data_IF_663547820200
#
_entry.id   IF_663547820200
#
_cell.length_a   1.000
_cell.length_b   1.000
_cell.length_c   1.000
_cell.angle_alpha   90.00
_cell.angle_beta   90.00
_cell.angle_gamma   90.00
#
_symmetry.space_group_name_H-M   'P 1'
#
loop_
_entity.id
_entity.type
_entity.pdbx_description
1 polymer ?
#
# COMPACT_ATOMS: atom_id res chain seq x y z
N UNK A 1 18.47 52.03 14.07
CA UNK A 1 18.43 51.75 12.74
C UNK A 1 17.01 52.30 12.12
N UNK A 2 16.74 53.28 11.34
CA UNK A 2 15.17 54.18 11.37
C UNK A 2 14.31 52.97 11.08
N UNK A 3 13.10 53.57 11.63
CA UNK A 3 11.77 53.23 11.36
C UNK A 3 11.13 52.29 9.79
N UNK A 4 11.82 53.31 8.72
CA UNK A 4 11.52 53.15 7.53
C UNK A 4 12.69 51.47 6.98
N UNK A 5 14.07 51.64 7.53
CA UNK A 5 14.54 50.65 7.18
C UNK A 5 14.41 49.41 8.40
N UNK A 6 13.71 49.76 9.36
CA UNK A 6 13.33 47.69 9.95
C UNK A 6 11.99 47.55 9.16
N UNK A 7 11.15 48.60 8.97
CA UNK A 7 9.90 47.78 7.49
C UNK A 7 10.76 47.07 6.49
N UNK A 8 11.46 47.99 5.61
CA UNK A 8 12.18 47.52 4.61
C UNK A 8 12.60 46.24 4.72
N UNK A 9 13.68 46.07 5.65
CA UNK A 9 14.03 44.81 6.16
C UNK A 9 13.00 43.56 6.09
N UNK A 10 11.91 43.86 7.41
CA UNK A 10 10.48 42.74 7.51
C UNK A 10 10.04 42.05 5.90
N UNK A 11 9.89 43.26 5.23
CA UNK A 11 8.96 42.75 3.63
C UNK A 11 10.14 42.09 2.76
N UNK A 12 11.70 42.87 3.23
CA UNK A 12 12.34 41.77 2.47
C UNK A 12 12.45 40.03 2.62
N UNK A 13 12.54 40.05 4.27
CA UNK A 13 12.27 39.03 4.46
C UNK A 13 11.18 38.24 4.43
N UNK A 14 9.86 38.84 4.49
CA UNK A 14 8.80 38.04 4.03
C UNK A 14 8.92 37.80 2.28
N UNK A 15 9.52 38.67 1.33
CA UNK A 15 9.42 38.37 0.37
C UNK A 15 10.17 37.18 0.03
N UNK A 16 11.30 36.90 0.38
CA UNK A 16 11.99 35.98 0.48
C UNK A 16 11.85 34.68 1.00
N UNK A 17 11.16 34.98 2.00
CA UNK A 17 10.33 33.57 2.55
C UNK A 17 9.23 32.91 1.77
N UNK A 18 8.19 34.03 1.38
CA UNK A 18 7.51 33.46 0.25
C UNK A 18 7.98 32.80 -1.20
N UNK A 19 9.18 34.08 -1.70
CA UNK A 19 9.60 33.52 -2.96
C UNK A 19 9.77 31.75 -2.72
N UNK A 20 11.14 31.67 -1.70
CA UNK A 20 11.40 30.59 -1.14
C UNK A 20 10.42 29.19 -1.15
N UNK A 21 9.36 29.40 -0.39
CA UNK A 21 7.62 28.47 -0.49
C UNK A 21 7.59 28.23 -1.62
N UNK A 22 7.66 29.41 -2.53
CA UNK A 22 6.40 29.12 -3.57
C UNK A 22 7.73 28.19 -4.81
N UNK A 23 8.90 28.43 -4.28
CA UNK A 23 10.45 27.95 -5.31
C UNK A 23 9.98 26.28 -4.58
N UNK A 24 9.94 25.73 -4.13
CA UNK A 24 9.64 24.43 -3.38
C UNK A 24 8.47 23.92 -3.41
N UNK A 25 7.58 24.60 -3.64
CA UNK A 25 5.94 23.88 -3.80
C UNK A 25 5.98 23.83 -5.43
N UNK A 26 6.82 24.79 -6.44
CA UNK A 26 6.40 24.69 -7.60
C UNK A 26 7.73 23.58 -8.09
N UNK A 27 9.07 22.93 -7.43
CA UNK A 27 9.89 22.20 -7.96
C UNK A 27 9.39 20.44 -7.22
N UNK A 28 9.27 20.66 -6.24
CA UNK A 28 8.91 19.52 -4.97
C UNK A 28 7.55 18.90 -5.67
N UNK A 29 6.28 19.60 -5.26
CA UNK A 29 4.83 19.30 -5.32
C UNK A 29 4.16 19.57 -6.56
N UNK A 30 4.90 20.08 -7.94
CA UNK A 30 4.20 20.34 -8.90
C UNK A 30 4.31 18.52 -9.09
N UNK A 31 3.24 18.12 -9.47
CA UNK A 31 2.76 16.76 -10.32
C UNK A 31 3.76 16.19 -11.53
N UNK A 32 4.06 15.83 -12.25
CA UNK A 32 4.16 15.39 -13.92
C UNK A 32 2.99 15.15 -14.31
N UNK A 33 2.67 15.33 -15.65
CA UNK A 33 1.08 14.78 -15.99
C UNK A 33 1.08 13.85 -16.36
N UNK A 34 0.16 13.37 -16.67
CA UNK A 34 -0.96 12.08 -15.76
C UNK A 34 0.07 10.82 -17.00
N UNK A 35 -0.08 10.99 -18.16
CA UNK A 35 0.42 10.47 -19.42
C UNK A 35 2.38 9.86 -18.94
N UNK A 36 2.83 11.22 -18.23
CA UNK A 36 3.87 10.60 -18.07
C UNK A 36 4.34 9.98 -16.69
N UNK A 37 3.03 10.34 -15.78
CA UNK A 37 3.15 9.04 -14.39
C UNK A 37 3.08 7.86 -14.79
N UNK A 38 1.69 7.64 -15.61
CA UNK A 38 1.63 6.23 -16.36
C UNK A 38 2.80 5.65 -16.91
N UNK A 39 3.90 6.47 -17.88
CA UNK A 39 4.84 5.83 -18.47
C UNK A 39 5.91 5.39 -17.77
N UNK A 40 6.51 6.36 -16.38
CA UNK A 40 7.11 6.22 -15.19
C UNK A 40 6.65 4.99 -14.64
N UNK A 41 5.69 4.34 -14.53
CA UNK A 41 5.63 3.66 -13.42
C UNK A 41 4.78 1.84 -14.53
N UNK A 42 4.93 2.22 -15.69
CA UNK A 42 4.71 1.30 -16.78
C UNK A 42 6.55 0.53 -16.87
N UNK A 43 7.39 0.93 -16.76
CA UNK A 43 8.84 0.62 -16.65
C UNK A 43 8.86 -0.31 -15.59
N UNK A 44 8.45 -0.15 -14.78
CA UNK A 44 8.74 -1.12 -13.47
C UNK A 44 7.62 -2.38 -13.96
N UNK A 45 8.50 -3.22 -14.74
CA UNK A 45 8.34 -4.38 -15.16
C UNK A 45 7.56 -4.84 -13.74
N UNK A 46 6.58 -5.87 -14.27
CA UNK A 46 6.02 -6.52 -12.88
C UNK A 46 7.15 -7.12 -11.92
N UNK A 47 6.81 -6.64 -11.11
CA UNK A 47 8.38 -6.84 -10.32
C UNK A 47 7.49 -7.32 -9.08
N UNK A 48 8.24 -9.27 -9.10
CA UNK A 48 7.29 -9.66 -8.58
C UNK A 48 6.69 -9.69 -6.74
N UNK A 49 7.99 -8.70 -6.29
CA UNK A 49 7.44 -8.12 -4.95
C UNK A 49 6.99 -6.89 -4.47
N UNK A 50 6.64 -6.82 -5.84
CA UNK A 50 6.47 -4.91 -5.72
C UNK A 50 7.01 -3.90 -4.33
N UNK A 51 8.42 -4.56 -4.40
CA UNK A 51 9.02 -4.11 -2.68
C UNK A 51 8.49 -4.21 -1.61
N UNK A 52 8.01 -5.61 -1.17
CA UNK A 52 8.13 -6.13 -0.44
C UNK A 52 8.79 -6.84 0.79
N UNK A 53 10.06 -6.90 -0.27
CA UNK A 53 11.72 -6.89 0.22
C UNK A 53 11.93 -5.92 1.60
N UNK A 54 11.92 -4.78 0.88
CA UNK A 54 12.39 -3.65 1.51
C UNK A 54 11.36 -3.71 3.13
N UNK A 55 9.78 -4.60 3.05
CA UNK A 55 9.77 -4.37 4.64
C UNK A 55 10.02 -5.49 4.91
N UNK A 56 11.09 -6.43 4.72
CA UNK A 56 11.24 -7.89 5.56
C UNK A 56 11.99 -7.31 6.46
N UNK A 57 11.36 -7.74 7.49
CA UNK A 57 12.26 -7.92 9.19
C UNK A 57 13.25 -8.66 9.52
N UNK A 58 14.67 -8.26 8.65
CA UNK A 58 15.76 -8.81 9.37
C UNK A 58 15.82 -9.71 10.66
N UNK A 59 15.67 -10.74 10.86
CA UNK A 59 15.58 -11.14 12.09
C UNK A 59 17.02 -11.16 12.11
N UNK A 60 17.53 -10.65 13.86
CA UNK A 60 18.88 -10.92 13.70
C UNK A 60 19.51 -12.51 13.83
N UNK A 61 20.38 -12.61 12.88
CA UNK A 61 20.43 -14.11 13.35
C UNK A 61 20.76 -14.07 14.63
N UNK A 62 20.72 -15.07 15.47
CA UNK A 62 20.42 -16.13 16.67
C UNK A 62 21.56 -16.69 16.24
N UNK A 63 22.70 -16.16 16.98
CA UNK A 63 23.95 -16.99 16.76
C UNK A 63 23.12 -18.57 17.15
N UNK A 64 24.10 -19.52 16.65
CA UNK A 64 23.85 -21.04 17.45
C UNK A 64 24.83 -20.80 19.06
N UNK A 65 23.71 -21.59 19.81
CA UNK A 65 23.90 -22.77 20.66
C UNK A 65 22.63 -22.13 21.98
N UNK A 66 22.25 -23.27 21.57
CA UNK A 66 21.68 -24.16 23.30
C UNK A 66 20.85 -25.29 22.79
N UNK A 67 21.15 -26.48 22.65
CA UNK A 67 20.20 -27.49 22.33
C UNK A 67 19.16 -27.88 23.93
N UNK A 68 18.39 -27.52 23.84
CA UNK A 68 17.27 -27.96 25.11
C UNK A 68 16.10 -28.85 24.33
N UNK A 69 15.70 -29.81 24.80
CA UNK A 69 14.35 -30.30 23.95
C UNK A 69 13.02 -29.92 24.54
N UNK A 70 12.22 -29.30 24.54
CA UNK A 70 10.65 -29.11 24.80
C UNK A 70 9.90 -28.85 24.13
N UNK A 71 9.05 -29.81 23.57
CA UNK A 71 6.96 -29.60 23.70
C UNK A 71 6.87 -29.51 22.28
N UNK A 72 6.48 -30.03 21.40
CA UNK A 72 5.64 -30.03 20.31
C UNK A 72 3.94 -29.34 20.72
N UNK A 73 4.06 -27.95 20.57
CA UNK A 73 2.97 -27.10 20.38
C UNK A 73 2.29 -27.22 18.79
N UNK A 74 1.55 -28.14 18.66
CA UNK A 74 0.39 -28.52 17.44
C UNK A 74 0.72 -27.50 16.47
N UNK A 75 1.18 -27.33 15.44
CA UNK A 75 1.11 -26.25 14.35
C UNK A 75 -0.29 -26.50 14.08
N UNK A 76 -1.09 -26.07 14.68
CA UNK A 76 -2.47 -26.14 13.41
C UNK A 76 -3.21 -25.77 12.22
N UNK A 77 -2.86 -26.85 11.28
CA UNK A 77 -3.14 -26.69 9.58
C UNK A 77 -2.67 -25.15 8.99
N UNK A 78 -2.02 -24.91 8.92
CA UNK A 78 -1.68 -23.61 7.87
C UNK A 78 -2.06 -25.02 6.63
N UNK A 79 -3.31 -24.25 5.71
CA UNK A 79 -3.29 -24.56 4.42
C UNK A 79 -2.32 -24.14 3.64
N UNK A 80 -1.11 -25.89 3.72
CA UNK A 80 -0.35 -25.63 2.92
C UNK A 80 -0.36 -25.09 1.54
N UNK A 81 -0.14 -23.84 0.87
CA UNK A 81 -0.62 -23.48 -0.01
C UNK A 81 0.60 -24.39 -1.48
N UNK A 82 0.00 -24.82 -2.75
CA UNK A 82 1.27 -25.61 -3.10
C UNK A 82 1.91 -24.87 -4.21
N UNK A 83 2.68 -24.94 -4.18
CA UNK A 83 3.78 -23.95 -5.42
C UNK A 83 3.25 -24.03 -6.75
N UNK A 84 2.35 -25.40 -6.84
CA UNK A 84 1.77 -24.81 -8.21
C UNK A 84 0.24 -23.93 -8.32
N UNK A 85 -0.39 -23.70 -7.03
CA UNK A 85 -1.10 -22.76 -6.51
C UNK A 85 -1.08 -20.93 -7.13
N UNK A 86 0.42 -21.49 -6.49
CA UNK A 86 1.05 -19.38 -6.53
C UNK A 86 1.14 -19.22 -7.75
N UNK A 87 1.68 -20.44 -8.82
CA UNK A 87 2.50 -19.96 -10.03
C UNK A 87 1.04 -19.93 -10.98
N UNK A 88 -0.09 -20.82 -10.52
CA UNK A 88 -1.50 -20.55 -11.56
C UNK A 88 -1.90 -18.98 -10.89
N UNK A 89 -2.08 -18.79 -9.74
CA UNK A 89 -2.61 -17.34 -9.54
C UNK A 89 -1.23 -16.23 -9.94
N UNK A 90 -0.13 -16.30 -9.97
CA UNK A 90 0.64 -15.27 -10.26
C UNK A 90 0.73 -15.20 -11.94
N UNK A 91 0.22 -16.12 -12.68
CA UNK A 91 0.23 -16.55 -13.66
C UNK A 91 -1.25 -15.82 -14.57
N UNK A 92 -2.70 -16.22 -13.76
CA UNK A 92 -3.48 -15.49 -13.88
C UNK A 92 -3.84 -14.22 -13.33
N UNK A 93 -2.98 -13.36 -12.54
CA UNK A 93 -3.06 -11.70 -12.40
C UNK A 93 -2.13 -11.14 -13.62
N UNK A 94 -1.34 -11.83 -13.47
CA UNK A 94 -0.70 -11.50 -15.23
C UNK A 94 -0.89 -11.17 -16.42
N UNK A 95 -2.02 -12.18 -16.40
CA UNK A 95 -2.54 -12.37 -17.60
C UNK A 95 -3.81 -11.36 -17.52
N UNK A 96 -4.60 -11.26 -16.59
CA UNK A 96 -5.56 -10.10 -16.59
C UNK A 96 -4.63 -9.05 -16.21
N UNK A 97 -4.03 -8.42 -15.92
CA UNK A 97 -2.97 -6.87 -16.34
C UNK A 97 -3.01 -6.74 -17.39
N UNK A 98 -1.85 -7.65 -18.25
CA UNK A 98 -2.06 -8.03 -19.31
C UNK A 98 -3.11 -7.30 -20.92
N UNK A 99 -3.65 -8.61 -20.75
CA UNK A 99 -5.09 -8.12 -21.46
C UNK A 99 -5.85 -6.79 -21.62
N UNK A 100 -5.99 -6.44 -19.96
CA UNK A 100 -6.49 -4.81 -19.73
C UNK A 100 -5.70 -4.23 -20.06
N UNK A 101 -4.62 -4.07 -20.37
CA UNK A 101 -3.31 -3.12 -20.70
C UNK A 101 -3.31 -2.05 -19.03
N UNK A 102 -3.60 -2.69 -18.34
CA UNK A 102 -3.73 -1.89 -16.57
C UNK A 102 -1.78 -1.89 -16.53
N UNK A 103 -1.34 -0.83 -15.75
CA UNK A 103 -0.13 -0.41 -15.11
C UNK A 103 0.16 -1.09 -13.65
N UNK A 104 0.38 -2.07 -13.68
CA UNK A 104 0.24 -2.51 -12.04
C UNK A 104 1.47 -1.89 -11.29
N UNK A 105 1.19 -1.19 -10.16
CA UNK A 105 1.66 -0.85 -8.84
C UNK A 105 2.14 -1.67 -7.59
N UNK A 106 0.97 -2.59 -7.46
CA UNK A 106 1.27 -3.39 -6.41
C UNK A 106 0.37 -4.62 -6.63
N UNK A 107 0.96 -5.83 -5.90
CA UNK A 107 0.00 -6.92 -4.90
C UNK A 107 -0.85 -6.91 -4.25
N UNK A 108 -1.70 -8.14 -4.02
CA UNK A 108 -2.43 -7.63 -2.97
C UNK A 108 -2.18 -9.55 -2.32
N UNK A 109 -1.63 -10.16 -1.07
CA UNK A 109 -1.60 -11.58 -0.83
C UNK A 109 -2.44 -12.04 0.48
N UNK A 110 -2.30 -13.10 0.59
CA UNK A 110 -2.93 -13.76 1.81
C UNK A 110 -1.89 -13.86 2.89
N UNK A 111 -0.41 -13.28 2.65
CA UNK A 111 0.40 -13.15 3.56
C UNK A 111 1.38 -12.25 3.50
N UNK A 112 2.16 -11.54 4.76
CA UNK A 112 3.30 -10.50 4.49
C UNK A 112 4.62 -11.18 4.03
N UNK A 113 4.72 -12.70 4.48
CA UNK A 113 6.16 -13.11 4.97
C UNK A 113 5.88 -14.10 4.48
N UNK A 114 7.33 -14.72 3.64
CA UNK A 114 6.96 -15.84 3.43
C UNK A 114 7.12 -16.47 1.81
N UNK A 115 6.46 -17.71 1.45
CA UNK A 115 5.74 -18.00 0.39
C UNK A 115 4.64 -17.88 0.15
N UNK A 116 3.76 -16.36 -0.51
CA UNK A 116 2.56 -15.83 -0.72
C UNK A 116 1.76 -16.64 -1.95
N UNK A 117 0.34 -16.12 -1.72
CA UNK A 117 -0.49 -16.66 -2.96
C UNK A 117 -1.40 -15.54 -2.99
N UNK A 118 -0.43 -15.01 -4.31
CA UNK A 118 -1.07 -13.27 -4.69
C UNK A 118 -3.07 -13.62 -4.98
N UNK A 119 -3.52 -12.67 -4.63
CA UNK A 119 -5.23 -12.79 -4.36
C UNK A 119 -5.70 -11.46 -5.21
N UNK A 120 -4.92 -10.55 -5.19
CA UNK A 120 -5.50 -9.73 -6.32
C UNK A 120 -4.09 -8.45 -6.68
N UNK A 121 -4.55 -7.48 -7.09
CA UNK A 121 -3.77 -6.47 -7.90
C UNK A 121 -4.07 -4.88 -8.03
N UNK A 122 -3.01 -4.08 -7.43
CA UNK A 122 -3.14 -2.61 -7.41
C UNK A 122 -2.60 -2.16 -8.72
N UNK A 123 -3.19 -1.39 -9.37
CA UNK A 123 -3.33 -0.79 -10.70
C UNK A 123 -3.45 0.64 -11.16
N UNK A 124 -2.84 1.70 -11.50
CA UNK A 124 -2.46 2.84 -11.83
C UNK A 124 -3.45 3.61 -12.78
N UNK A 125 -4.48 4.03 -12.77
CA UNK A 125 -5.38 4.41 -13.95
C UNK A 125 -5.39 5.80 -14.12
N UNK A 126 -6.29 6.76 -15.01
CA UNK A 126 -6.25 8.04 -14.77
C UNK A 126 -7.99 7.80 -14.57
N UNK A 127 -8.17 8.84 -13.61
CA UNK A 127 -9.76 8.98 -13.53
C UNK A 127 -10.10 10.16 -15.14
N UNK A 128 -10.57 9.72 -15.86
CA UNK A 128 -11.52 10.81 -16.56
C UNK A 128 -12.27 11.77 -16.65
N UNK A 129 -12.64 11.76 -15.35
CA UNK A 129 -13.64 13.03 -14.80
C UNK A 129 -13.09 14.53 -14.69
N UNK A 130 -11.94 14.20 -13.78
CA UNK A 130 -10.90 14.91 -13.90
C UNK A 130 -9.35 14.93 -13.92
N UNK A 131 -9.16 14.10 -14.46
CA UNK A 131 -7.96 14.05 -15.13
C UNK A 131 -7.10 13.73 -13.65
N UNK A 132 -7.77 13.24 -12.61
CA UNK A 132 -6.51 12.53 -10.94
C UNK A 132 -6.47 11.49 -11.46
N UNK A 133 -5.16 10.69 -10.51
CA UNK A 133 -4.89 9.36 -10.77
C UNK A 133 -5.74 8.25 -9.57
N UNK A 134 -5.84 7.35 -9.68
CA UNK A 134 -6.49 6.64 -9.35
C UNK A 134 -5.66 5.17 -8.76
N UNK A 135 -5.67 4.85 -7.93
CA UNK A 135 -4.88 3.31 -7.10
C UNK A 135 -6.28 2.66 -7.26
N UNK A 136 -6.08 1.80 -8.32
CA UNK A 136 -7.31 0.76 -8.05
C UNK A 136 -7.23 -0.79 -7.66
N UNK A 137 -7.52 -0.76 -6.58
CA UNK A 137 -6.95 -2.64 -6.14
C UNK A 137 -8.22 -3.60 -6.40
N UNK A 138 -7.74 -4.55 -7.31
CA UNK A 138 -8.84 -5.72 -7.37
C UNK A 138 -8.72 -6.66 -6.37
N UNK A 139 -9.33 -7.08 -5.69
CA UNK A 139 -9.15 -8.38 -4.64
C UNK A 139 -10.05 -9.24 -4.84
N UNK A 140 -9.55 -11.27 -4.98
CA UNK A 140 -10.48 -12.02 -4.85
C UNK A 140 -9.56 -12.46 -3.42
N UNK A 141 -10.53 -13.17 -2.54
CA UNK A 141 -10.38 -14.10 -1.23
C UNK A 141 -11.59 -14.63 -1.04
N UNK A 142 -11.32 -15.63 -0.04
CA UNK A 142 -12.17 -16.41 0.80
C UNK A 142 -11.79 -16.02 2.29
N UNK A 143 -12.67 -16.17 3.09
CA UNK A 143 -12.75 -16.18 4.14
C UNK A 143 -13.47 -17.47 5.12
N UNK A 144 -12.81 -18.06 5.63
CA UNK A 144 -13.65 -19.50 6.27
C UNK A 144 -14.28 -19.31 7.30
N UNK A 145 -14.00 -18.07 8.31
CA UNK A 145 -14.71 -18.57 9.43
C UNK A 145 -15.08 -16.51 9.13
N UNK A 146 -16.27 -16.16 10.01
CA UNK A 146 -16.91 -14.83 10.00
C UNK A 146 -15.54 -14.09 11.11
N UNK A 147 -15.14 -13.00 10.37
CA UNK A 147 -14.62 -11.83 10.84
C UNK A 147 -15.60 -10.91 12.15
N UNK A 148 -15.29 -10.76 13.75
CA UNK A 148 -16.03 -10.27 13.97
C UNK A 148 -15.42 -8.58 14.71
N UNK A 149 -13.97 -8.51 14.51
CA UNK A 149 -13.07 -7.60 14.59
C UNK A 149 -11.89 -7.85 14.50
N UNK A 150 -11.08 -6.89 13.83
CA UNK A 150 -9.35 -6.69 13.15
C UNK A 150 -8.70 -5.58 13.48
N UNK A 151 -7.33 -5.74 12.85
CA UNK A 151 -6.55 -4.34 13.02
C UNK A 151 -6.20 -4.02 11.27
N UNK A 152 -6.41 -3.09 11.00
CA UNK A 152 -5.57 -2.38 9.53
C UNK A 152 -4.99 -1.63 9.68
N UNK A 153 -3.30 -2.61 9.68
CA UNK A 153 -2.33 -1.66 9.54
C UNK A 153 -1.87 -0.86 7.92
N UNK A 154 -1.19 0.03 7.96
CA UNK A 154 -0.18 0.64 6.59
C UNK A 154 0.91 1.41 7.22
N UNK A 155 2.18 0.38 6.48
CA UNK A 155 3.24 1.33 6.72
C UNK A 155 3.83 1.76 5.39
N UNK A 156 4.21 3.40 5.15
CA UNK A 156 4.45 3.89 4.03
C UNK A 156 5.98 4.21 4.19
N UNK A 157 6.50 4.17 2.84
CA UNK A 157 8.04 4.85 2.31
C UNK A 157 8.32 5.44 2.05
N UNK A 158 8.67 6.65 1.82
CA UNK A 158 9.15 8.32 0.84
C UNK A 158 10.80 7.70 0.40
N UNK A 159 11.29 7.24 -0.56
CA UNK A 159 12.99 7.30 -1.14
C UNK A 159 13.28 6.09 -0.09
N UNK A 160 12.45 5.06 0.69
CA UNK A 160 13.15 4.20 1.16
C UNK A 160 13.03 4.18 2.91
N UNK A 161 12.64 5.84 3.17
CA UNK A 161 12.89 6.03 4.31
C UNK A 161 11.24 5.99 5.25
N UNK A 162 11.15 5.48 6.25
CA UNK A 162 10.18 5.54 6.98
C UNK A 162 9.17 6.57 7.21
N UNK A 163 8.11 7.14 5.76
CA UNK A 163 7.02 8.31 6.47
C UNK A 163 6.20 8.09 7.68
N UNK A 164 5.73 7.08 7.69
CA UNK A 164 4.44 6.86 8.96
C UNK A 164 4.16 5.19 8.56
N UNK A 165 4.01 4.92 9.62
CA UNK A 165 3.02 3.49 9.88
C UNK A 165 1.91 4.19 11.49
N UNK A 166 0.30 3.66 10.81
CA UNK A 166 -0.36 4.27 11.15
C UNK A 166 -1.35 2.36 11.38
N UNK A 167 -1.87 2.08 12.40
CA UNK A 167 -2.76 1.26 12.58
C UNK A 167 -4.20 1.91 12.95
N UNK A 168 -5.49 1.39 12.41
CA UNK A 168 -7.07 1.43 13.26
C UNK A 168 -7.62 -0.23 13.00
N UNK A 169 -9.03 0.24 13.95
CA UNK A 169 -9.76 -1.06 14.11
C UNK A 169 -10.25 -1.24 12.90
N UNK A 170 -10.50 -2.53 12.18
CA UNK A 170 -10.91 -3.05 11.00
C UNK A 170 -12.21 -2.47 10.69
N UNK A 171 -13.08 -2.68 11.61
CA UNK A 171 -14.49 -2.10 11.90
C UNK A 171 -15.05 -1.11 11.45
N UNK A 172 -14.19 -0.05 12.06
CA UNK A 172 -14.17 1.35 12.33
C UNK A 172 -13.88 1.79 11.14
N UNK A 173 -13.10 1.68 10.10
CA UNK A 173 -12.24 1.97 9.07
C UNK A 173 -12.79 3.18 8.20
N UNK A 174 -14.39 2.39 7.86
CA UNK A 174 -15.16 3.52 6.70
C UNK A 174 -16.64 3.71 7.65
N UNK A 175 -16.70 4.11 8.92
CA UNK A 175 -17.62 4.21 9.37
C UNK A 175 -18.41 5.53 9.09
N UNK A 176 -18.09 5.99 8.52
CA UNK A 176 -17.74 7.42 7.92
C UNK A 176 -18.22 7.48 6.19
N UNK A 177 -18.36 6.24 5.67
CA UNK A 177 -18.68 6.02 4.67
C UNK A 177 -20.20 5.14 4.98
N UNK A 178 -21.20 5.19 3.61
CA UNK A 178 -22.51 4.93 4.02
C UNK A 178 -22.17 3.13 3.96
N UNK A 179 -23.06 2.57 4.48
CA UNK A 179 -22.47 0.95 4.34
C UNK A 179 -22.35 -0.07 3.23
N UNK A 180 -23.15 0.94 1.36
CA UNK A 180 -23.37 -0.27 0.72
C UNK A 180 -21.81 0.47 0.13
N UNK A 181 -21.33 1.32 -0.09
CA UNK A 181 -19.54 1.93 -0.33
C UNK A 181 -18.69 1.55 0.62
N UNK A 182 -19.11 0.48 1.69
CA UNK A 182 -17.95 -0.35 2.75
C UNK A 182 -17.66 -1.17 1.94
N UNK A 183 -16.37 -1.34 2.31
CA UNK A 183 -15.95 -2.27 1.60
C UNK A 183 -15.57 -3.68 2.56
N UNK A 184 -15.85 -3.48 3.81
CA UNK A 184 -16.21 -4.59 4.54
C UNK A 184 -17.00 -3.94 5.46
N UNK A 185 -18.17 -4.64 6.18
CA UNK A 185 -19.07 -4.41 7.27
C UNK A 185 -19.11 -5.17 8.36
N UNK A 186 -18.68 -5.27 9.18
CA UNK A 186 -18.59 -5.96 10.54
C UNK A 186 -20.16 -6.25 11.14
N UNK A 187 -20.06 -7.84 11.43
CA UNK A 187 -19.20 -8.92 11.45
C UNK A 187 -19.05 -9.46 9.73
N UNK A 188 -18.01 -8.84 9.68
CA UNK A 188 -17.66 -9.95 8.17
C UNK A 188 -17.56 -11.42 7.78
N UNK A 189 -18.92 -12.08 7.15
CA UNK A 189 -19.34 -13.27 6.92
C UNK A 189 -18.26 -13.63 6.26
N UNK A 190 -17.71 -15.27 6.27
CA UNK A 190 -17.55 -16.18 6.02
C UNK A 190 -17.57 -16.17 4.39
N UNK A 191 -16.87 -15.94 3.61
CA UNK A 191 -17.83 -16.93 2.16
C UNK A 191 -16.55 -15.88 1.52
N UNK A 192 -16.96 -16.52 -0.13
CA UNK A 192 -16.52 -15.56 -1.09
C UNK A 192 -16.24 -14.45 -1.84
N UNK A 193 -15.07 -13.22 -1.59
CA UNK A 193 -15.24 -12.01 -2.37
C UNK A 193 -14.58 -12.02 -3.38
N UNK A 194 -15.42 -11.10 -4.02
CA UNK A 194 -14.51 -10.16 -4.94
C UNK A 194 -14.96 -8.36 -4.82
N UNK A 195 -13.97 -7.86 -4.58
CA UNK A 195 -13.46 -6.31 -4.59
C UNK A 195 -12.85 -5.20 -5.38
N UNK A 196 -13.41 -4.52 -6.00
CA UNK A 196 -12.59 -3.34 -5.99
C UNK A 196 -13.34 -2.11 -5.59
N UNK A 197 -11.90 -1.33 -5.44
CA UNK A 197 -11.69 -0.26 -4.67
C UNK A 197 -10.62 0.57 -5.33
N UNK A 198 -11.08 1.85 -5.24
CA UNK A 198 -10.41 3.23 -6.45
C UNK A 198 -10.20 3.65 -4.91
N UNK A 199 -8.80 4.71 -4.56
CA UNK A 199 -8.27 5.43 -3.79
C UNK A 199 -7.64 6.60 -4.84
N UNK A 200 -7.96 7.73 -4.54
CA UNK A 200 -7.26 8.89 -5.21
C UNK A 200 -6.02 9.38 -4.68
N UNK A 201 -4.95 9.39 -5.75
CA UNK A 201 -3.41 10.10 -5.26
C UNK A 201 -3.83 11.22 -5.18
N UNK A 202 -3.47 11.93 -4.54
CA UNK A 202 -3.26 13.56 -4.43
C UNK A 202 -2.50 14.27 -5.08
N UNK A 203 -3.00 15.62 -6.17
CA UNK A 203 -1.73 15.86 -6.42
C UNK A 203 -0.80 17.23 -6.38
N UNK A 204 -1.26 16.37 -4.61
CA UNK A 204 0.34 17.40 -3.97
C UNK A 204 1.52 16.43 -3.58
N UNK A 205 1.49 15.23 -3.74
CA UNK A 205 2.46 14.78 -3.34
C UNK A 205 3.74 15.39 -4.01
N UNK A 206 4.79 15.05 -3.03
CA UNK A 206 6.35 15.09 -3.81
C UNK A 206 6.53 14.06 -4.48
N UNK A 207 7.09 14.42 -5.60
CA UNK A 207 8.64 13.62 -6.57
C UNK A 207 9.35 13.08 -6.20
N UNK A 208 8.69 11.24 -6.28
CA UNK A 208 9.94 10.50 -5.76
C UNK A 208 9.05 9.04 -5.15
N UNK A 209 9.74 8.19 -4.96
CA UNK A 209 9.56 7.04 -5.06
C UNK A 209 8.49 6.31 -3.58
N UNK A 210 7.60 5.84 -3.71
CA UNK A 210 6.68 5.32 -2.63
C UNK A 210 6.49 3.75 -2.43
N UNK A 211 6.38 3.74 -1.50
CA UNK A 211 6.39 1.86 -1.25
C UNK A 211 5.78 2.16 0.12
N UNK A 212 4.46 0.62 0.08
CA UNK A 212 3.32 1.17 1.09
C UNK A 212 3.41 -0.60 1.24
N UNK A 213 3.18 -1.15 2.41
CA UNK A 213 2.28 -2.36 3.12
C UNK A 213 1.37 -2.31 3.59
N UNK A 214 0.23 -2.62 3.54
CA UNK A 214 -0.93 -2.83 4.05
C UNK A 214 -1.39 -4.16 4.36
N UNK A 215 -1.72 -4.13 5.54
CA UNK A 215 -1.88 -5.63 6.36
C UNK A 215 -3.33 -5.59 6.71
N UNK A 216 -4.20 -6.93 6.90
CA UNK A 216 -5.24 -6.93 8.31
C UNK A 216 -4.95 -8.22 8.68
N UNK A 217 -5.27 -8.02 10.09
CA UNK A 217 -5.57 -9.01 11.06
C UNK A 217 -6.84 -9.05 11.54
N UNK A 218 -7.60 -10.32 11.98
CA UNK A 218 -8.52 -10.64 12.52
C UNK A 218 -7.92 -10.81 13.94
N UNK A 219 -9.61 -11.25 14.68
CA UNK A 219 -9.77 -11.10 16.33
C UNK A 219 -8.30 -11.64 17.22
N UNK A 220 -7.86 -12.76 16.15
CA UNK A 220 -6.87 -13.56 16.62
C UNK A 220 -5.50 -13.75 15.82
N UNK A 221 -4.89 -12.22 15.70
CA UNK A 221 -4.35 -12.02 15.03
C UNK A 221 -3.47 -12.95 13.77
N UNK A 222 -4.61 -13.45 12.99
CA UNK A 222 -4.21 -14.31 11.63
C UNK A 222 -4.56 -13.76 10.88
N UNK A 223 -3.42 -13.31 9.87
CA UNK A 223 -3.29 -12.21 8.49
C UNK A 223 -4.56 -12.68 7.57
N UNK A 224 -4.98 -12.19 7.30
CA UNK A 224 -6.47 -12.30 6.38
C UNK A 224 -5.47 -11.69 4.71
N UNK A 225 -5.17 -10.19 4.97
CA UNK A 225 -5.07 -9.68 3.53
C UNK A 225 -3.44 -9.14 3.96
N UNK A 226 -2.51 -8.86 2.76
CA UNK A 226 -1.39 -8.09 2.98
C UNK A 226 -1.12 -7.56 1.57
N UNK A 227 -1.29 -6.38 1.43
CA UNK A 227 -0.86 -5.94 0.42
C UNK A 227 0.57 -5.18 0.11
N UNK A 228 0.89 -5.00 -1.55
CA UNK A 228 2.19 -4.12 -1.37
C UNK A 228 1.73 -3.08 -2.45
N UNK A 229 2.39 -2.00 -2.46
CA UNK A 229 2.90 -0.98 -3.45
C UNK A 229 4.13 -0.66 -3.72
N UNK A 230 4.25 0.00 -5.12
CA UNK A 230 5.35 0.72 -5.21
C UNK A 230 5.06 1.13 -6.47
N UNK A 231 5.01 2.66 -6.21
CA UNK A 231 4.90 4.12 -7.39
C UNK A 231 5.96 5.25 -6.87
N UNK A 232 5.99 5.31 -8.62
CA UNK A 232 7.13 6.58 -8.65
C UNK A 232 5.97 7.80 -9.14
N UNK A 233 6.40 8.91 -8.02
CA UNK A 233 5.56 10.06 -8.88
C UNK A 233 6.77 11.09 -9.60
#
# INVERSE_FOLDING_TARGET
MSPLALRVTKLVIFAIITASVAIIYLKLFKRPPVDVLMKMNKKSKFNHDFGAESFRTVHPVLEENEKGPLDELSDTEENDVSEDDIEDSDTYWRQFIEKNHFIPIGGVYNKCEGTKLQLGSVILIENKEDGSLLARTFVNFTLHDNVTSGTFSIKVKYNSKDLFEYSWELCELEDDIPEVNRTFTCPIQAGKFSKVKDKTIPGYLPAGRYQTKAWIVDEHKKTLLCGYSDFSL
#
